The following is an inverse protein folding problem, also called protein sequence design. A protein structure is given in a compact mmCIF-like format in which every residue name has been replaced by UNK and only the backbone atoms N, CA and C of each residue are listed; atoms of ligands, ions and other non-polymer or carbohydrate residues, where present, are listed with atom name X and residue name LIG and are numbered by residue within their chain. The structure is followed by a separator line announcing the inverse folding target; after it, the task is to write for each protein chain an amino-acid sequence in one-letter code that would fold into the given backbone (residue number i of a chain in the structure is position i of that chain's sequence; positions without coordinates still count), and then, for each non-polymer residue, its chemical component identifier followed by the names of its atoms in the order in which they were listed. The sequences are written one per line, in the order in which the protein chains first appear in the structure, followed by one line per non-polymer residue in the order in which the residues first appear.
data_IF_445963916115
#
_entry.id   IF_445963916115
#
_cell.length_a   1.000
_cell.length_b   1.000
_cell.length_c   1.000
_cell.angle_alpha   90.00
_cell.angle_beta   90.00
_cell.angle_gamma   90.00
#
_symmetry.space_group_name_H-M   'P 1'
#
loop_
_entity.id
_entity.type
_entity.pdbx_description
1 polymer ?
#
# COMPACT_ATOMS: atom_id res chain seq x y z
N UNK A 1 -1.02 -12.45 11.57
CA UNK A 1 -1.56 -12.07 10.52
C UNK A 1 -1.58 -13.44 9.70
N UNK A 2 -0.54 -14.44 10.12
CA UNK A 2 -0.54 -15.55 9.41
C UNK A 2 -0.61 -17.07 10.27
N UNK A 3 -1.50 -17.18 10.94
CA UNK A 3 -2.60 -18.12 11.78
C UNK A 3 -3.10 -19.14 10.47
N UNK A 4 -2.57 -19.97 10.19
CA UNK A 4 -3.41 -21.03 9.83
C UNK A 4 -5.19 -20.98 9.78
N UNK A 5 -5.08 -20.94 11.06
CA UNK A 5 -6.90 -20.70 11.86
C UNK A 5 -7.47 -19.53 12.16
N UNK A 6 -6.88 -18.48 11.40
CA UNK A 6 -7.08 -17.25 11.22
C UNK A 6 -7.70 -16.81 10.36
N UNK A 7 -9.00 -16.01 10.98
CA UNK A 7 -10.02 -15.48 10.66
C UNK A 7 -9.69 -14.30 10.03
N UNK A 8 -10.77 -13.22 8.94
CA UNK A 8 -10.66 -12.05 8.73
C UNK A 8 -12.13 -11.43 8.22
N UNK A 9 -12.55 -10.30 9.07
CA UNK A 9 -14.24 -9.61 8.30
C UNK A 9 -13.78 -9.71 6.90
N UNK A 10 -14.83 -10.07 6.02
CA UNK A 10 -15.02 -9.58 4.95
C UNK A 10 -14.44 -10.77 3.92
N UNK A 11 -13.45 -12.08 4.58
CA UNK A 11 -13.19 -12.42 4.32
C UNK A 11 -13.74 -14.17 4.14
N UNK A 12 -14.61 -15.22 3.36
CA UNK A 12 -15.23 -16.27 3.80
C UNK A 12 -14.67 -17.26 3.89
N UNK A 13 -14.90 -18.11 5.21
CA UNK A 13 -16.24 -17.74 5.69
C UNK A 13 -17.00 -16.74 6.69
N UNK A 14 -16.32 -16.02 6.82
CA UNK A 14 -16.41 -14.60 7.74
C UNK A 14 -17.13 -13.06 6.92
N UNK A 15 -18.23 -12.97 7.71
CA UNK A 15 -18.93 -11.81 7.43
C UNK A 15 -18.18 -10.70 7.03
N UNK A 16 -18.37 -9.94 6.46
CA UNK A 16 -17.92 -8.22 6.27
C UNK A 16 -19.09 -7.58 7.29
N UNK A 17 -18.42 -6.28 7.67
CA UNK A 17 -18.92 -5.34 8.13
C UNK A 17 -19.62 -4.19 7.51
N UNK A 18 -19.98 -4.39 6.26
CA UNK A 18 -20.96 -3.31 6.07
C UNK A 18 -22.54 -3.57 6.07
N UNK A 19 -22.94 -3.39 7.73
CA UNK A 19 -23.95 -3.25 8.95
C UNK A 19 -24.03 -2.12 9.20
N UNK A 20 -24.82 -1.98 9.98
CA UNK A 20 -25.37 -0.71 10.79
C UNK A 20 -24.56 -0.87 12.14
N UNK A 21 -24.43 -2.33 12.52
CA UNK A 21 -24.37 -2.91 14.30
C UNK A 21 -23.72 -3.58 13.80
N UNK A 22 -22.68 -4.41 14.54
CA UNK A 22 -21.28 -5.39 14.23
C UNK A 22 -20.83 -5.87 15.71
N UNK A 23 -20.80 -6.96 16.34
CA UNK A 23 -20.33 -7.82 16.89
C UNK A 23 -18.92 -8.30 16.68
N UNK A 24 -18.13 -7.68 17.40
CA UNK A 24 -16.49 -8.05 16.94
C UNK A 24 -15.84 -8.41 19.09
N UNK A 25 -14.88 -9.39 18.43
CA UNK A 25 -13.81 -9.14 19.67
C UNK A 25 -13.68 -8.24 20.43
N UNK A 26 -13.19 -7.89 21.28
CA UNK A 26 -13.09 -6.67 22.14
C UNK A 26 -10.99 -6.38 21.48
N UNK A 27 -10.58 -8.11 21.25
CA UNK A 27 -9.13 -7.83 21.28
C UNK A 27 -8.77 -7.40 19.67
N UNK A 28 -10.06 -7.16 18.90
CA UNK A 28 -9.99 -6.60 17.30
C UNK A 28 -10.26 -5.05 17.46
N UNK A 29 -10.41 -4.40 18.37
CA UNK A 29 -10.63 -2.98 18.52
C UNK A 29 -9.13 -1.97 18.90
N UNK A 30 -9.28 -0.87 18.35
CA UNK A 30 -8.26 -0.11 18.60
C UNK A 30 -9.20 1.37 19.04
N UNK A 31 -8.39 1.54 19.72
CA UNK A 31 -8.93 3.25 20.20
C UNK A 31 -8.32 4.39 19.04
N UNK A 32 -9.83 4.73 18.72
CA UNK A 32 -9.06 5.93 17.66
C UNK A 32 -9.00 7.33 18.52
N UNK A 33 -7.78 8.41 18.37
CA UNK A 33 -7.94 9.65 19.31
C UNK A 33 -9.02 10.41 18.35
N UNK A 34 -9.26 11.52 19.56
CA UNK A 34 -10.62 12.10 19.09
C UNK A 34 -10.02 13.45 17.62
N UNK A 35 -8.25 13.18 18.22
CA UNK A 35 -8.01 14.22 16.67
C UNK A 35 -7.96 13.09 15.43
N UNK A 36 -8.37 12.59 15.12
CA UNK A 36 -8.82 11.38 14.01
C UNK A 36 -10.40 11.11 13.99
N UNK A 37 -10.82 11.91 12.86
CA UNK A 37 -12.32 11.68 12.57
C UNK A 37 -12.64 10.38 12.45
N UNK A 38 -14.24 10.26 12.51
CA UNK A 38 -14.84 8.68 12.39
C UNK A 38 -14.55 8.58 10.58
N UNK A 39 -15.04 8.58 10.21
CA UNK A 39 -14.82 8.94 8.74
C UNK A 39 -13.55 8.71 8.10
N UNK A 40 -12.17 9.07 8.45
CA UNK A 40 -11.26 8.76 8.44
C UNK A 40 -10.94 7.62 8.94
N UNK A 41 -11.25 7.18 9.60
CA UNK A 41 -10.75 6.35 10.88
C UNK A 41 -10.60 4.79 10.10
N UNK A 42 -11.40 4.59 9.04
CA UNK A 42 -11.68 3.90 8.11
C UNK A 42 -10.40 3.45 6.93
N UNK A 43 -9.72 4.23 7.34
CA UNK A 43 -8.34 4.72 6.56
C UNK A 43 -7.31 4.18 7.26
N UNK A 44 -7.33 3.47 8.28
CA UNK A 44 -6.23 3.24 9.19
C UNK A 44 -5.54 1.71 9.10
N UNK A 45 -6.88 1.24 8.61
CA UNK A 45 -6.77 -0.27 8.24
C UNK A 45 -5.31 -0.29 7.02
N UNK A 46 -5.71 0.27 5.87
CA UNK A 46 -4.89 0.37 4.76
C UNK A 46 -3.64 1.08 5.11
N UNK A 47 -3.42 1.84 6.13
CA UNK A 47 -2.47 2.66 6.56
C UNK A 47 -1.63 1.63 7.22
N UNK A 48 -2.35 0.65 8.10
CA UNK A 48 -0.92 -0.53 8.61
C UNK A 48 -0.75 -1.87 7.85
N UNK A 49 -1.72 -1.70 6.73
CA UNK A 49 -1.02 -2.25 5.30
C UNK A 49 0.42 -1.88 4.88
N UNK A 50 0.31 -0.15 5.09
CA UNK A 50 1.31 0.40 4.22
C UNK A 50 2.50 0.33 5.05
N UNK A 51 2.42 0.36 6.71
CA UNK A 51 3.60 0.31 8.18
C UNK A 51 4.19 -1.16 7.49
N UNK A 52 3.43 -1.73 7.54
CA UNK A 52 3.68 -3.22 7.64
C UNK A 52 4.53 -3.69 6.46
N UNK A 53 3.98 -3.17 5.05
CA UNK A 53 5.06 -3.39 4.14
C UNK A 53 6.35 -2.49 4.04
N UNK A 54 6.74 -1.37 4.67
CA UNK A 54 7.53 -0.35 4.97
C UNK A 54 8.61 -1.16 6.28
N UNK A 55 7.68 -1.68 6.93
CA UNK A 55 8.71 -2.68 7.96
C UNK A 55 9.20 -4.09 7.39
N UNK A 56 8.40 -4.44 6.42
CA UNK A 56 8.88 -5.86 5.85
C UNK A 56 9.66 -5.25 4.60
N UNK A 57 9.91 -4.61 4.29
CA UNK A 57 11.15 -3.73 3.05
C UNK A 57 12.21 -3.23 4.09
N UNK A 58 12.33 -3.59 5.36
CA UNK A 58 13.52 -2.50 6.12
C UNK A 58 13.71 -1.24 5.72
N UNK A 59 12.83 -0.56 5.49
CA UNK A 59 12.95 0.83 4.84
C UNK A 59 13.87 1.68 6.14
N UNK A 60 14.68 2.18 6.12
CA UNK A 60 15.79 3.34 7.25
C UNK A 60 15.81 4.74 6.18
N UNK A 61 15.92 5.64 7.17
CA UNK A 61 16.74 6.82 6.73
C UNK A 61 18.16 6.73 5.56
N UNK A 62 18.02 7.53 4.61
CA UNK A 62 18.55 7.81 3.76
C UNK A 62 18.59 6.69 2.55
N UNK A 63 17.43 5.59 2.79
CA UNK A 63 17.16 4.65 1.32
C UNK A 63 16.66 5.53 0.23
N UNK A 64 16.94 4.71 -0.96
CA UNK A 64 16.45 5.11 -2.28
C UNK A 64 15.38 3.84 -2.16
N UNK A 65 14.03 4.49 -2.20
CA UNK A 65 12.85 3.65 -2.66
C UNK A 65 12.43 3.67 -3.67
N UNK A 66 11.72 2.31 -4.32
CA UNK A 66 11.03 2.23 -5.88
C UNK A 66 9.91 2.18 -5.30
N UNK A 67 8.90 2.41 -5.35
CA UNK A 67 7.46 2.00 -4.95
C UNK A 67 6.79 2.08 -6.16
N UNK A 68 5.99 0.40 -6.33
CA UNK A 68 5.40 0.53 -7.93
C UNK A 68 3.86 0.67 -7.90
N UNK A 69 3.03 1.14 -8.88
CA UNK A 69 1.63 1.23 -8.30
C UNK A 69 1.32 2.38 -7.34
N UNK A 70 1.05 3.21 -8.15
CA UNK A 70 0.46 4.67 -7.20
C UNK A 70 -1.24 4.46 -6.88
N UNK A 71 -1.79 3.34 -6.44
CA UNK A 71 -3.25 2.83 -5.91
C UNK A 71 -2.85 3.44 -4.42
N UNK A 72 -4.27 3.43 -3.80
CA UNK A 72 -4.55 3.83 -2.32
C UNK A 72 -2.95 2.67 -1.21
N UNK A 73 -2.88 2.17 -1.87
CA UNK A 73 -1.86 1.50 -0.90
C UNK A 73 0.01 1.32 -1.43
N UNK A 74 -0.10 1.95 -2.42
CA UNK A 74 1.61 2.62 -2.56
C UNK A 74 1.17 3.94 -2.43
N UNK A 75 0.46 4.76 -2.68
CA UNK A 75 0.40 5.93 -2.16
C UNK A 75 0.35 6.36 -0.41
N UNK A 76 0.03 5.23 0.24
CA UNK A 76 0.53 5.22 2.20
C UNK A 76 1.95 5.27 2.09
N UNK A 77 2.37 3.76 0.90
CA UNK A 77 3.82 3.38 1.39
C UNK A 77 4.82 4.81 1.18
N UNK A 78 4.49 5.19 -0.15
CA UNK A 78 5.45 6.52 -0.44
C UNK A 78 5.68 7.54 0.73
N UNK A 79 4.44 7.98 1.85
CA UNK A 79 4.49 8.76 2.74
C UNK A 79 4.73 8.06 3.95
N UNK A 80 4.48 6.94 4.31
CA UNK A 80 5.41 6.17 5.53
C UNK A 80 6.85 5.90 5.21
N UNK A 81 7.36 5.33 3.79
CA UNK A 81 8.72 5.94 4.04
C UNK A 81 9.28 7.02 3.93
N UNK A 82 8.47 7.96 3.33
CA UNK A 82 8.81 9.55 3.67
C UNK A 82 8.85 9.59 5.24
N UNK A 83 7.92 8.98 5.81
CA UNK A 83 7.73 9.23 7.42
C UNK A 83 8.81 8.55 8.35
N UNK A 84 9.47 7.78 7.54
CA UNK A 84 11.10 6.82 7.94
C UNK A 84 12.26 7.02 7.43
N UNK A 85 12.42 8.12 6.60
CA UNK A 85 13.33 9.25 6.17
C UNK A 85 13.74 8.62 4.80
N UNK A 86 13.52 8.27 4.19
CA UNK A 86 13.76 7.54 2.95
C UNK A 86 14.13 8.67 2.42
N UNK A 87 15.61 9.04 1.45
CA UNK A 87 15.90 10.06 0.37
C UNK A 87 15.54 10.31 -0.76
N UNK A 88 14.91 8.95 -1.26
CA UNK A 88 14.57 9.36 -2.83
C UNK A 88 13.33 8.13 -2.63
N UNK A 89 12.15 8.90 -2.94
CA UNK A 89 11.20 8.00 -3.53
C UNK A 89 10.79 7.92 -4.61
N UNK A 90 10.78 7.09 -5.62
CA UNK A 90 10.32 7.12 -7.15
C UNK A 90 9.38 6.12 -7.07
N UNK A 91 8.10 6.71 -7.60
CA UNK A 91 6.87 5.65 -7.72
C UNK A 91 6.26 6.21 -8.86
N UNK A 92 5.75 4.80 -9.36
CA UNK A 92 5.17 4.47 -10.86
C UNK A 92 4.00 3.96 -10.83
N UNK A 93 3.47 4.88 -11.90
CA UNK A 93 2.07 3.64 -12.46
C UNK A 93 2.05 3.65 -13.81
N UNK A 94 1.17 3.57 -14.91
CA UNK A 94 0.39 3.53 -15.62
C UNK A 94 -0.55 5.07 -15.93
N UNK A 95 -1.24 5.37 -14.83
CA UNK A 95 -1.96 6.49 -14.89
C UNK A 95 -1.50 7.86 -14.42
N UNK A 96 -1.44 8.89 -15.07
CA UNK A 96 -0.68 10.36 -14.98
C UNK A 96 -1.63 10.93 -13.71
N UNK A 97 -2.80 10.79 -13.52
CA UNK A 97 -3.24 11.26 -12.36
C UNK A 97 -2.76 10.52 -10.97
N UNK A 98 -3.07 9.35 -11.11
CA UNK A 98 -2.41 8.90 -10.23
C UNK A 98 -1.04 9.10 -9.54
N UNK A 99 -0.05 9.23 -10.38
CA UNK A 99 1.27 9.86 -10.47
C UNK A 99 1.03 11.09 -9.88
N UNK A 100 -0.04 12.53 -9.98
CA UNK A 100 0.36 13.84 -9.70
C UNK A 100 -0.80 13.66 -8.81
N UNK A 101 -0.57 12.61 -7.98
CA UNK A 101 -1.17 12.53 -7.02
C UNK A 101 -0.54 12.41 -5.60
N UNK A 102 0.63 11.03 -6.24
CA UNK A 102 1.64 10.60 -5.53
C UNK A 102 2.77 11.87 -5.23
N UNK A 103 3.17 12.68 -6.23
CA UNK A 103 4.03 13.83 -5.97
C UNK A 103 3.96 14.60 -4.84
N UNK A 104 2.33 14.75 -4.86
CA UNK A 104 1.69 15.53 -3.62
C UNK A 104 1.94 14.67 -1.94
N UNK A 105 1.88 13.15 -2.33
CA UNK A 105 2.33 12.29 -0.78
C UNK A 105 3.35 11.69 -0.38
N UNK A 106 4.62 12.41 -0.89
CA UNK A 106 6.41 12.60 -0.63
C UNK A 106 6.65 11.48 -1.87
N UNK A 107 5.95 11.41 -2.82
CA UNK A 107 7.34 10.78 -4.18
C UNK A 107 8.18 12.07 -4.35
N UNK A 108 9.23 11.65 -4.77
CA UNK A 108 10.91 12.65 -4.77
C UNK A 108 10.34 12.45 -6.42
N UNK A 109 9.88 11.42 -7.16
CA UNK A 109 10.22 11.71 -8.61
C UNK A 109 8.92 10.59 -8.90
N UNK A 110 8.23 10.84 -9.91
CA UNK A 110 7.25 9.83 -10.58
C UNK A 110 7.66 9.64 -11.85
N UNK A 111 6.92 8.76 -12.44
CA UNK A 111 7.58 7.40 -13.43
C UNK A 111 6.15 6.95 -14.20
N UNK A 112 5.71 8.09 -15.32
CA UNK A 112 4.75 6.68 -16.16
C UNK A 112 5.21 5.50 -16.94
N UNK A 113 5.34 4.31 -16.40
CA UNK A 113 6.04 3.18 -17.40
C UNK A 113 5.09 2.64 -18.34
N UNK A 114 3.57 3.10 -18.75
CA UNK A 114 3.43 2.99 -20.21
C UNK A 114 3.73 4.05 -20.86
N UNK A 115 4.64 5.04 -20.64
CA UNK A 115 5.22 6.41 -21.88
C UNK A 115 6.26 6.40 -21.60
N UNK A 116 7.35 5.82 -20.86
CA UNK A 116 8.79 6.25 -20.23
C UNK A 116 9.52 4.96 -19.89
N UNK A 117 10.14 4.58 -20.26
CA UNK A 117 11.09 3.14 -19.62
C UNK A 117 11.68 3.59 -18.61
N UNK A 118 11.78 2.82 -17.48
CA UNK A 118 12.23 2.57 -16.09
C UNK A 118 13.99 2.55 -15.78
N UNK A 119 14.18 3.90 -16.25
CA UNK A 119 15.99 4.08 -15.88
C UNK A 119 15.97 4.35 -14.49
N UNK A 120 16.16 3.62 -14.09
CA UNK A 120 16.37 3.30 -12.69
C UNK A 120 17.65 2.60 -12.24
N UNK A 121 18.57 2.69 -11.14
CA UNK A 121 20.01 2.20 -10.92
C UNK A 121 19.63 2.35 -9.64
N UNK A 122 20.41 1.30 -8.99
CA UNK A 122 21.00 1.52 -7.46
C UNK A 122 19.80 1.63 -6.19
N UNK A 123 18.40 1.56 -6.26
CA UNK A 123 17.69 1.47 -5.58
C UNK A 123 17.99 0.60 -4.16
N UNK A 124 17.94 1.26 -3.26
CA UNK A 124 18.11 0.74 -1.86
C UNK A 124 16.41 -0.29 -1.68
N UNK A 125 15.28 -0.10 -2.15
CA UNK A 125 14.08 -1.03 -1.91
C UNK A 125 13.37 -1.15 -2.83
N UNK A 126 12.62 -2.07 -3.42
CA UNK A 126 11.37 -2.17 -3.79
C UNK A 126 9.96 -2.22 -3.21
N UNK A 127 8.93 -1.66 -3.41
CA UNK A 127 7.92 -2.06 -2.85
C UNK A 127 6.97 -2.46 -3.49
N UNK A 128 6.38 -3.87 -3.81
CA UNK A 128 5.55 -3.76 -5.02
C UNK A 128 4.10 -3.39 -4.57
N UNK A 129 3.27 -2.58 -4.95
CA UNK A 129 2.11 -2.32 -4.76
C UNK A 129 0.94 -2.45 -6.00
N UNK A 130 1.27 -2.96 -7.31
CA UNK A 130 0.45 -3.21 -8.13
C UNK A 130 0.26 -4.26 -8.29
N UNK A 131 0.49 -5.54 -7.77
CA UNK A 131 0.40 -6.68 -8.54
C UNK A 131 0.51 -7.13 -10.04
N UNK A 132 1.30 -6.14 -10.34
CA UNK A 132 2.26 -6.60 -11.75
C UNK A 132 3.01 -7.47 -11.87
N UNK A 133 3.27 -8.37 -12.64
CA UNK A 133 4.31 -9.15 -12.60
C UNK A 133 5.68 -8.11 -13.53
N UNK A 134 5.64 -7.85 -14.70
CA UNK A 134 6.37 -6.91 -15.43
C UNK A 134 6.76 -6.03 -14.23
N UNK A 135 6.03 -4.97 -13.55
CA UNK A 135 5.92 -4.01 -12.61
C UNK A 135 7.22 -4.35 -11.58
N UNK A 136 7.14 -5.70 -10.88
CA UNK A 136 8.23 -6.54 -10.30
C UNK A 136 9.21 -6.69 -10.47
N UNK A 137 8.95 -7.70 -12.12
CA UNK A 137 10.77 -7.62 -12.76
C UNK A 137 11.24 -6.56 -13.11
N UNK A 138 10.84 -5.60 -13.74
CA UNK A 138 11.60 -4.19 -14.15
C UNK A 138 11.77 -3.72 -13.15
N UNK A 139 10.89 -3.36 -12.27
CA UNK A 139 11.56 -2.91 -10.52
C UNK A 139 12.88 -3.62 -9.68
N UNK A 140 12.67 -5.15 -10.26
CA UNK A 140 13.75 -6.31 -9.11
C UNK A 140 14.71 -5.30 -10.17
N UNK A 141 15.14 -5.43 -11.17
CA UNK A 141 16.37 -5.20 -12.08
C UNK A 141 16.91 -3.29 -11.77
N UNK A 142 15.73 -2.44 -11.06
CA UNK A 142 16.67 -1.71 -10.61
C UNK A 142 17.24 -1.70 -9.46
N UNK A 143 17.73 -2.74 -8.49
CA UNK A 143 18.36 -2.78 -7.15
C UNK A 143 19.65 -2.72 -7.11
N UNK A 144 20.29 -2.13 -5.91
CA UNK A 144 21.60 -2.79 -5.91
C UNK A 144 22.30 -3.95 -5.29
N UNK A 145 22.93 -4.70 -5.19
CA UNK A 145 23.31 -5.79 -4.72
C UNK A 145 23.16 -5.68 -3.54
N UNK A 146 22.64 -6.62 -2.49
CA UNK A 146 22.74 -7.29 -1.27
C UNK A 146 21.33 -6.20 -0.63
N UNK A 147 20.58 -6.24 -1.50
CA UNK A 147 18.79 -5.28 -1.27
C UNK A 147 17.97 -6.08 -1.15
N UNK A 148 16.60 -5.35 -1.25
CA UNK A 148 14.93 -6.03 -0.95
C UNK A 148 13.99 -5.71 -1.71
N UNK A 149 13.51 -6.56 -2.36
CA UNK A 149 11.95 -6.06 -3.01
C UNK A 149 11.15 -6.89 -1.99
N UNK A 150 10.29 -6.12 -1.96
CA UNK A 150 8.46 -6.64 -0.27
C UNK A 150 7.70 -6.56 -1.81
N UNK A 151 6.82 -7.70 -1.94
CA UNK A 151 5.74 -8.02 -2.66
C UNK A 151 4.70 -7.84 -1.78
N UNK A 152 4.00 -6.69 -1.78
CA UNK A 152 2.40 -6.10 -1.61
C UNK A 152 1.26 -6.48 -2.40
N UNK A 153 1.23 -6.01 -3.45
CA UNK A 153 0.00 -6.36 -4.52
C UNK A 153 -0.05 -7.42 -4.49
N UNK A 154 -1.34 -8.15 -4.97
CA UNK A 154 -1.96 -8.61 -4.76
C UNK A 154 -1.77 -9.62 -5.92
N UNK A 155 -0.96 -10.65 -6.09
CA UNK A 155 -0.66 -11.16 -7.19
C UNK A 155 -1.70 -12.54 -7.92
N UNK A 156 -1.34 -12.90 -9.11
CA UNK A 156 -1.69 -14.26 -9.11
C UNK A 156 -1.36 -15.34 -8.44
N UNK A 157 -1.76 -16.86 -8.61
CA UNK A 157 -1.57 -17.58 -7.57
C UNK A 157 0.17 -18.18 -8.16
N UNK A 158 0.74 -18.11 -9.23
CA UNK A 158 1.43 -18.43 -10.06
C UNK A 158 1.52 -17.32 -11.42
N UNK A 159 2.91 -16.96 -10.90
CA UNK A 159 3.19 -15.81 -12.06
C UNK A 159 5.11 -16.44 -12.73
N UNK A 160 5.00 -15.85 -13.79
CA UNK A 160 6.00 -16.32 -14.51
C UNK A 160 6.96 -14.59 -15.23
N UNK A 161 8.23 -14.62 -15.41
CA UNK A 161 8.93 -13.71 -15.78
C UNK A 161 9.78 -12.88 -14.23
N UNK A 162 9.98 -14.05 -13.29
CA UNK A 162 10.73 -13.23 -11.70
C UNK A 162 11.79 -13.40 -12.53
N UNK A 163 12.95 -12.09 -12.42
CA UNK A 163 14.49 -12.81 -13.03
C UNK A 163 15.12 -13.16 -11.79
N UNK A 164 15.12 -14.65 -11.82
CA UNK A 164 15.49 -15.53 -10.73
C UNK A 164 17.54 -15.20 -10.71
N UNK A 165 18.11 -15.07 -11.86
CA UNK A 165 19.10 -15.13 -12.20
C UNK A 165 19.73 -14.03 -11.85
N UNK A 166 19.14 -12.64 -11.58
CA UNK A 166 19.31 -11.49 -11.18
C UNK A 166 19.44 -11.17 -9.54
N UNK A 167 18.21 -12.00 -8.98
CA UNK A 167 18.06 -12.21 -7.66
C UNK A 167 19.28 -12.88 -6.95
N UNK A 168 19.75 -13.66 -7.70
CA UNK A 168 21.19 -14.96 -6.88
C UNK A 168 22.08 -14.24 -7.25
N UNK A 169 22.35 -13.44 -8.59
CA UNK A 169 24.19 -12.95 -8.72
C UNK A 169 23.93 -11.81 -8.25
N UNK A 170 22.65 -11.12 -7.34
CA UNK A 170 23.03 -9.95 -6.72
C UNK A 170 22.80 -9.95 -5.16
N UNK A 171 22.03 -11.44 -4.72
CA UNK A 171 21.56 -11.48 -3.44
C UNK A 171 20.99 -10.60 -2.72
N UNK A 172 20.00 -10.63 -3.74
CA UNK A 172 18.67 -9.87 -3.04
C UNK A 172 17.44 -10.35 -2.60
N UNK A 173 17.33 -10.66 -1.86
CA UNK A 173 16.27 -10.58 -0.81
C UNK A 173 14.46 -10.32 -1.48
N UNK A 174 14.17 -11.90 -1.74
CA UNK A 174 12.32 -11.25 -2.36
C UNK A 174 12.01 -12.13 -1.19
N UNK A 175 10.77 -10.86 -0.38
CA UNK A 175 10.10 -11.07 0.13
C UNK A 175 8.68 -10.73 -0.05
N UNK A 176 7.88 -11.14 0.99
CA UNK A 176 6.16 -10.61 1.28
C UNK A 176 5.83 -10.23 2.18
N UNK A 177 4.63 -9.22 1.63
CA UNK A 177 3.85 -8.33 3.05
C UNK A 177 2.44 -9.07 3.22
N UNK A 178 2.30 -9.39 3.83
CA UNK A 178 0.47 -10.15 3.71
C UNK A 178 -0.65 -9.50 4.68
N UNK A 179 -1.27 -8.07 4.76
CA UNK A 179 -2.02 -7.38 5.42
C UNK A 179 -0.94 -6.69 6.48
N UNK A 180 -1.45 -7.09 7.76
CA UNK A 180 -0.03 -6.39 8.67
C UNK A 180 -0.61 -7.51 9.78
N UNK A 181 1.08 -7.27 10.79
CA UNK A 181 1.33 -7.71 11.91
C UNK A 181 1.61 -6.36 13.20
N UNK A 182 0.61 -6.29 14.15
CA UNK A 182 0.67 -5.48 14.86
C UNK A 182 1.07 -3.83 14.66
N UNK A 183 0.30 -4.20 13.51
CA UNK A 183 0.71 -2.17 12.68
C UNK A 183 -0.42 -1.42 13.43
N UNK A 184 -1.53 -1.23 13.90
CA UNK A 184 -2.60 -0.43 14.14
C UNK A 184 -1.86 0.69 14.69
N UNK A 185 -1.22 0.35 15.95
CA UNK A 185 -0.75 1.35 17.06
C UNK A 185 0.15 3.06 16.19
N UNK A 186 1.33 2.41 15.73
CA UNK A 186 1.89 2.94 14.51
C UNK A 186 1.46 3.67 13.42
N UNK A 187 0.27 3.06 12.79
CA UNK A 187 -0.67 3.55 11.73
C UNK A 187 -1.30 5.04 12.30
N UNK A 188 -2.18 4.43 13.40
CA UNK A 188 -2.67 5.35 14.03
C UNK A 188 -2.14 6.61 14.49
N UNK A 189 -0.77 6.42 14.76
CA UNK A 189 0.28 7.41 15.62
C UNK A 189 0.50 8.29 14.29
N UNK A 190 1.10 8.00 13.17
CA UNK A 190 1.08 8.52 12.02
C UNK A 190 0.00 9.46 11.77
N UNK A 191 -1.37 8.66 11.74
CA UNK A 191 -2.42 9.42 11.33
C UNK A 191 -2.59 10.48 12.13
N UNK A 192 -2.56 10.61 13.17
CA UNK A 192 -2.94 11.09 14.48
C UNK A 192 -2.00 12.35 14.40
N UNK A 193 -0.54 12.71 14.11
CA UNK A 193 0.55 13.44 14.30
C UNK A 193 0.49 14.23 13.15
N UNK A 194 -0.23 13.87 11.82
CA UNK A 194 -0.64 14.66 10.42
C UNK A 194 0.73 14.26 10.02
N UNK A 195 1.39 13.62 9.85
CA UNK A 195 2.81 13.12 8.89
C UNK A 195 2.46 12.27 8.33
N UNK A 196 1.22 11.33 7.92
CA UNK A 196 0.00 10.74 7.24
C UNK A 196 -1.07 11.47 6.43
N UNK A 197 -0.88 12.44 5.09
CA UNK A 197 -2.63 12.73 4.94
C UNK A 197 -3.47 11.37 4.40
N UNK A 198 -4.11 11.01 5.42
CA UNK A 198 -5.37 10.15 5.15
C UNK A 198 -6.53 10.69 4.38
N UNK A 199 -7.04 11.73 4.56
CA UNK A 199 -8.01 12.61 4.29
C UNK A 199 -7.87 12.33 2.70
N UNK A 200 -6.80 13.07 2.27
CA UNK A 200 -6.81 13.19 0.86
C UNK A 200 -6.49 11.69 0.05
N UNK A 201 -6.72 10.56 0.80
CA UNK A 201 -6.70 9.52 0.06
C UNK A 201 -8.37 9.05 -0.31
N UNK A 202 -8.90 9.75 0.64
CA UNK A 202 -10.17 9.11 0.63
C UNK A 202 -11.37 9.94 -0.60
N UNK A 203 -11.49 9.33 -1.87
CA UNK A 203 -11.66 10.67 -3.11
C UNK A 203 -13.59 10.49 -3.10
N UNK A 204 -14.40 9.71 -2.59
CA UNK A 204 -15.67 9.35 -2.32
C UNK A 204 -16.32 8.72 -1.43
N UNK A 205 -17.13 9.06 -1.11
CA UNK A 205 -18.19 8.38 -0.03
C UNK A 205 -19.29 7.84 -0.47
N UNK A 206 -19.95 7.05 -0.28
CA UNK A 206 -20.86 6.32 -0.65
C UNK A 206 -22.45 6.31 0.83
N UNK A 207 -23.44 6.08 0.64
CA UNK A 207 -24.35 5.89 1.90
C UNK A 207 -24.22 4.09 1.81
N UNK A 208 -24.84 3.71 2.75
CA UNK A 208 -24.74 2.09 3.06
C UNK A 208 -25.62 1.50 1.47
N UNK A 209 -26.53 1.75 1.29
CA UNK A 209 -27.49 1.64 0.80
C UNK A 209 -27.28 1.39 -0.75
N UNK A 210 -26.39 1.83 -1.09
CA UNK A 210 -25.54 2.49 -2.47
C UNK A 210 -23.86 1.43 -2.51
N UNK A 211 -23.84 0.73 -1.58
CA UNK A 211 -22.67 -0.13 -1.49
C UNK A 211 -22.02 -0.63 -2.75
N UNK A 212 -23.17 -1.49 -3.38
CA UNK A 212 -22.66 -1.89 -4.42
C UNK A 212 -22.21 -1.15 -5.62
N UNK A 213 -22.99 0.01 -5.61
CA UNK A 213 -21.79 1.05 -6.90
C UNK A 213 -20.24 1.57 -5.94
N UNK A 214 -20.42 1.97 -4.93
CA UNK A 214 -18.99 2.18 -4.11
C UNK A 214 -17.94 0.73 -4.11
N UNK A 215 -18.78 -0.67 -3.99
CA UNK A 215 -17.63 -1.34 -4.65
C UNK A 215 -17.27 -1.54 -5.84
N UNK A 216 -17.76 -0.78 -7.28
CA UNK A 216 -17.44 -0.74 -8.25
C UNK A 216 -17.01 0.46 -8.80
N UNK A 217 -17.11 1.76 -8.12
CA UNK A 217 -16.64 3.09 -8.47
C UNK A 217 -14.99 2.93 -8.57
N UNK A 218 -14.23 2.68 -8.35
CA UNK A 218 -12.68 2.45 -8.15
C UNK A 218 -12.37 2.12 -9.42
N UNK A 219 -13.39 1.13 -10.40
CA UNK A 219 -13.35 -0.12 -11.62
C UNK A 219 -13.61 0.94 -12.87
N UNK A 220 -14.92 1.64 -12.05
CA UNK A 220 -15.03 2.48 -13.34
C UNK A 220 -14.91 3.66 -14.13
N UNK A 221 -14.42 4.56 -12.78
CA UNK A 221 -13.42 5.99 -12.19
C UNK A 221 -11.97 5.43 -11.60
N UNK A 222 -11.03 5.63 -12.51
CA UNK A 222 -9.80 5.52 -11.94
C UNK A 222 -9.52 6.98 -11.06
N UNK A 223 -9.95 7.59 -11.36
CA UNK A 223 -9.90 8.78 -10.31
C UNK A 223 -10.23 8.70 -8.83
N UNK A 224 -11.33 7.58 -8.46
CA UNK A 224 -11.10 7.01 -7.32
C UNK A 224 -9.96 5.78 -6.56
N UNK A 225 -9.58 6.66 -5.46
CA UNK A 225 -8.62 6.13 -4.63
C UNK A 225 -8.81 5.10 -3.62
N UNK A 226 -9.98 5.40 -2.91
CA UNK A 226 -10.64 5.26 -1.59
C UNK A 226 -11.99 5.17 -1.74
N UNK A 227 -12.88 4.30 -1.67
CA UNK A 227 -14.05 4.73 -1.11
C UNK A 227 -14.53 4.40 -0.23
N UNK A 228 -15.27 5.18 0.94
CA UNK A 228 -15.92 5.05 1.87
C UNK A 228 -17.46 4.80 1.87
N UNK A 229 -17.85 3.62 3.20
CA UNK A 229 -19.40 3.56 3.00
C UNK A 229 -19.95 4.19 4.26
N UNK A 230 -21.04 5.05 4.21
CA UNK A 230 -21.19 5.71 5.71
C UNK A 230 -22.70 4.72 6.05
N UNK A 231 -23.13 5.37 7.13
CA UNK A 231 -24.60 4.88 7.75
C UNK A 231 -25.36 6.19 8.48
#
# INVERSE_FOLDING_TARGET
NLCPAGTCFGSPPTDGLFARHVVVPETALHELPASIPAEIGAAIEPLAVAVWAVERARVQAGHRVLVTGAGPIGLLVAQVAAAKGASEIVVTDVNDDRLAVAARFGATRTINTATAALDLKNMDRLIECSGNTRALSDGIQTLAPATRATVVGQARPTVDGIPLGFLQRYEIDLVTAFRYANAFPTAIELASSGVVDLQSVITSTYPLEDAAAALTAPVTDPTNLKVLITY
#
